data_IF_355796414078
#
_entry.id   IF_355796414078
#
_cell.length_a   1.000
_cell.length_b   1.000
_cell.length_c   1.000
_cell.angle_alpha   90.00
_cell.angle_beta   90.00
_cell.angle_gamma   90.00
#
_symmetry.space_group_name_H-M   'P 1'
#
loop_
_entity.id
_entity.type
_entity.pdbx_description
1 polymer ?
#
# COMPACT_ATOMS: atom_id res chain seq x y z
N UNK A 1 13.03 30.64 -0.81
CA UNK A 1 12.79 30.67 0.13
C UNK A 1 11.83 32.15 0.72
N UNK A 2 12.31 32.94 -1.00
CA UNK A 2 11.67 34.30 -0.57
C UNK A 2 10.98 34.60 -2.30
N UNK A 3 10.82 33.40 -2.90
CA UNK A 3 10.04 33.92 -4.37
C UNK A 3 8.55 32.75 -3.85
N UNK A 4 7.77 32.95 -4.70
CA UNK A 4 6.57 32.19 -4.88
C UNK A 4 5.89 32.41 -3.25
N UNK A 5 5.88 33.61 -2.66
CA UNK A 5 4.95 34.08 -2.01
C UNK A 5 3.94 34.78 -2.17
N UNK A 6 3.47 35.37 -3.02
CA UNK A 6 2.31 35.87 -3.98
C UNK A 6 1.90 35.02 -4.90
N UNK A 7 0.33 35.82 -5.79
CA UNK A 7 -0.19 35.02 -6.47
C UNK A 7 0.30 35.62 -7.73
N UNK A 8 1.91 36.29 -7.81
CA UNK A 8 2.34 37.18 -9.04
C UNK A 8 3.42 35.67 -9.72
N UNK A 9 3.64 35.43 -10.69
CA UNK A 9 4.25 34.57 -11.20
C UNK A 9 5.98 35.39 -10.77
N UNK A 10 6.94 34.24 -10.40
CA UNK A 10 8.32 34.92 -10.03
C UNK A 10 9.13 34.01 -10.30
N UNK A 11 10.07 34.48 -10.84
CA UNK A 11 11.05 33.55 -11.48
C UNK A 11 12.84 33.66 -10.57
N UNK A 12 13.13 32.69 -10.01
CA UNK A 12 14.24 32.24 -9.53
C UNK A 12 15.59 31.54 -10.09
N UNK A 13 16.57 32.75 -10.11
CA UNK A 13 17.74 32.07 -11.25
C UNK A 13 19.08 31.76 -10.56
N UNK A 14 20.10 30.48 -10.59
CA UNK A 14 20.46 29.78 -9.91
C UNK A 14 21.85 29.85 -10.95
N UNK A 15 22.68 30.80 -10.68
CA UNK A 15 24.03 30.89 -11.16
C UNK A 15 24.94 30.28 -10.37
N UNK A 16 25.28 29.23 -11.64
CA UNK A 16 26.12 27.97 -11.35
C UNK A 16 27.39 28.33 -12.59
N UNK A 17 28.63 27.78 -11.99
CA UNK A 17 29.74 26.67 -12.94
C UNK A 17 29.47 26.37 -13.70
N UNK A 18 30.24 25.67 -14.80
CA UNK A 18 29.24 25.07 -15.95
C UNK A 18 29.08 23.75 -15.46
N UNK A 19 28.01 23.17 -16.26
CA UNK A 19 27.76 21.57 -15.71
C UNK A 19 28.29 20.37 -15.79
N UNK A 20 29.88 20.53 -15.87
CA UNK A 20 31.00 19.98 -15.52
C UNK A 20 31.70 19.99 -14.72
N UNK A 21 31.73 20.96 -14.17
CA UNK A 21 32.29 21.60 -12.98
C UNK A 21 31.42 21.48 -11.43
N UNK A 22 29.90 20.93 -11.63
CA UNK A 22 29.22 20.75 -10.62
C UNK A 22 29.04 19.38 -10.08
N UNK A 23 29.47 19.24 -8.59
CA UNK A 23 29.63 17.82 -8.32
C UNK A 23 27.96 16.80 -8.47
N UNK A 24 28.29 15.98 -8.23
CA UNK A 24 27.11 14.81 -8.22
C UNK A 24 25.63 15.61 -7.52
N UNK A 25 26.29 15.83 -6.57
CA UNK A 25 25.27 15.76 -4.79
C UNK A 25 24.78 17.21 -5.59
N UNK A 26 25.47 18.78 -6.11
CA UNK A 26 24.57 19.49 -6.68
C UNK A 26 24.13 19.39 -7.84
N UNK A 27 24.09 18.99 -8.59
CA UNK A 27 23.44 17.91 -9.96
C UNK A 27 22.17 17.61 -9.12
N UNK A 28 22.10 16.72 -8.50
CA UNK A 28 20.92 16.09 -7.72
C UNK A 28 20.08 17.40 -6.96
N UNK A 29 20.52 18.23 -6.21
CA UNK A 29 20.12 19.29 -5.30
C UNK A 29 19.10 20.37 -6.35
N UNK A 30 19.88 20.49 -7.82
CA UNK A 30 18.81 21.45 -8.61
C UNK A 30 18.27 21.12 -9.43
N UNK A 31 18.53 19.26 -9.38
CA UNK A 31 17.01 19.07 -10.60
C UNK A 31 16.08 18.47 -9.22
N UNK A 32 16.31 18.59 -8.20
CA UNK A 32 15.07 18.36 -6.82
C UNK A 32 14.43 19.57 -6.94
N UNK A 33 14.93 21.00 -7.07
CA UNK A 33 14.21 22.66 -6.77
C UNK A 33 13.55 22.39 -8.01
N UNK A 34 13.83 21.69 -9.26
CA UNK A 34 13.30 21.90 -10.87
C UNK A 34 12.11 21.24 -10.41
N UNK A 35 12.24 19.93 -9.99
CA UNK A 35 11.14 18.80 -9.93
C UNK A 35 9.57 19.17 -8.87
N UNK A 36 9.98 20.15 -8.17
CA UNK A 36 9.05 20.52 -6.95
C UNK A 36 8.92 21.99 -6.97
N UNK A 37 8.99 22.25 -8.17
CA UNK A 37 8.79 24.02 -7.98
C UNK A 37 7.34 24.82 -7.72
N UNK A 38 6.56 23.70 -7.16
CA UNK A 38 4.44 23.90 -6.62
C UNK A 38 5.24 24.63 -5.71
N UNK A 39 3.90 25.65 -5.39
CA UNK A 39 3.65 26.28 -4.01
C UNK A 39 3.34 24.87 -2.93
N UNK A 40 4.24 25.18 -1.60
CA UNK A 40 3.63 24.08 -0.89
C UNK A 40 4.89 23.10 -0.41
N UNK A 41 5.82 22.62 -2.01
CA UNK A 41 6.47 21.70 -1.94
C UNK A 41 7.79 21.81 -0.88
N UNK A 42 7.95 23.00 -0.38
CA UNK A 42 8.77 23.17 0.84
C UNK A 42 9.72 21.79 1.43
N UNK A 43 8.79 20.92 2.10
CA UNK A 43 8.57 19.53 2.64
C UNK A 43 9.50 18.23 1.56
N UNK A 44 8.88 18.21 0.48
CA UNK A 44 9.25 17.71 -0.38
C UNK A 44 10.38 17.86 -0.96
N UNK A 45 11.07 19.16 -0.74
CA UNK A 45 12.85 19.74 -1.42
C UNK A 45 13.53 19.05 -0.20
N UNK A 46 13.03 19.40 1.44
CA UNK A 46 13.99 19.38 2.44
C UNK A 46 14.03 17.99 2.59
N UNK A 47 13.25 16.71 2.52
CA UNK A 47 13.54 15.53 2.45
C UNK A 47 14.28 15.15 1.29
N UNK A 48 14.24 15.03 0.13
CA UNK A 48 15.31 15.02 -0.88
C UNK A 48 16.54 15.53 -0.49
N UNK A 49 16.66 16.66 0.49
CA UNK A 49 17.78 17.10 0.38
C UNK A 49 18.50 16.62 1.48
N UNK A 50 17.52 15.82 2.62
CA UNK A 50 18.02 15.03 3.29
C UNK A 50 18.57 13.34 2.86
N UNK A 51 17.84 13.08 2.02
CA UNK A 51 18.05 12.18 0.91
C UNK A 51 19.67 12.21 0.55
N UNK A 52 19.71 13.17 -0.21
CA UNK A 52 21.21 13.44 -0.55
C UNK A 52 21.99 13.79 0.45
N UNK A 53 21.92 14.02 0.99
CA UNK A 53 23.45 14.49 1.99
C UNK A 53 23.52 13.13 2.94
N UNK A 54 22.41 11.86 2.84
CA UNK A 54 22.62 10.68 3.92
C UNK A 54 21.69 11.42 5.31
N UNK A 55 20.95 10.81 5.95
CA UNK A 55 20.19 11.02 7.14
C UNK A 55 21.58 11.44 8.46
N UNK A 56 22.52 11.31 7.74
CA UNK A 56 23.87 10.79 8.94
C UNK A 56 24.14 11.80 10.11
N UNK A 57 23.68 13.40 9.75
CA UNK A 57 23.68 14.53 10.68
C UNK A 57 22.41 14.00 11.89
N UNK A 58 21.48 13.75 11.51
CA UNK A 58 20.04 13.42 11.62
C UNK A 58 20.21 12.26 13.36
N UNK A 59 20.33 11.20 12.83
CA UNK A 59 20.13 9.68 13.12
C UNK A 59 21.72 9.14 13.68
N UNK A 60 22.81 9.84 13.53
CA UNK A 60 24.02 9.21 13.52
C UNK A 60 24.86 8.66 12.64
N UNK A 61 26.30 8.60 12.75
CA UNK A 61 26.92 8.29 11.47
C UNK A 61 26.88 7.12 10.89
N UNK A 62 26.56 5.80 11.67
CA UNK A 62 26.13 4.92 11.29
C UNK A 62 24.99 4.61 10.45
N UNK A 63 24.48 4.75 10.46
CA UNK A 63 22.49 4.80 10.04
C UNK A 63 22.93 5.92 8.74
N UNK A 64 23.60 6.30 8.35
CA UNK A 64 23.82 7.14 7.14
C UNK A 64 23.78 6.50 5.95
N UNK A 65 24.70 5.18 6.13
CA UNK A 65 24.45 4.35 4.78
C UNK A 65 23.45 4.00 4.72
N UNK A 66 23.06 3.17 5.96
CA UNK A 66 21.99 2.19 5.37
C UNK A 66 20.50 2.87 4.72
N UNK A 67 19.97 4.28 4.76
CA UNK A 67 18.94 4.81 4.11
C UNK A 67 19.51 5.72 2.24
N UNK A 68 20.84 5.46 2.51
CA UNK A 68 21.07 5.94 0.93
C UNK A 68 21.35 4.54 -0.14
N UNK A 69 20.86 3.32 0.88
CA UNK A 69 20.97 1.63 0.31
C UNK A 69 19.67 1.49 0.36
N UNK A 70 18.71 1.41 0.66
CA UNK A 70 17.45 1.33 0.98
C UNK A 70 16.45 2.44 0.06
N UNK A 71 16.50 3.52 0.30
CA UNK A 71 15.56 4.92 -0.28
C UNK A 71 15.10 5.77 1.23
N UNK A 72 14.24 6.41 1.13
CA UNK A 72 13.87 6.71 2.33
C UNK A 72 12.96 6.16 2.73
N UNK A 73 12.20 6.23 1.82
CA UNK A 73 10.27 5.41 1.89
C UNK A 73 10.56 4.04 2.75
N UNK A 74 11.69 3.33 2.16
CA UNK A 74 11.85 2.25 2.94
C UNK A 74 12.06 2.53 4.38
N UNK A 75 13.03 3.00 4.45
CA UNK A 75 13.57 3.52 5.88
C UNK A 75 12.09 4.09 6.86
N UNK A 76 11.53 5.06 6.85
CA UNK A 76 10.39 5.62 7.02
C UNK A 76 9.42 4.11 7.06
N UNK A 77 9.24 3.18 6.61
CA UNK A 77 8.04 2.37 6.46
C UNK A 77 8.39 1.55 8.12
N UNK A 78 9.85 0.99 7.79
CA UNK A 78 10.17 0.41 8.74
C UNK A 78 11.11 0.98 10.23
N UNK A 79 11.47 2.33 10.36
CA UNK A 79 10.70 2.65 11.47
C UNK A 79 9.39 3.31 11.77
N UNK A 80 8.11 3.44 11.00
CA UNK A 80 7.29 3.34 12.04
C UNK A 80 6.54 1.88 12.34
N UNK A 81 6.80 0.58 11.12
CA UNK A 81 6.67 -0.41 12.03
C UNK A 81 7.66 -0.60 12.86
N UNK A 82 8.71 -0.29 13.63
CA UNK A 82 9.32 -0.45 14.98
C UNK A 82 8.59 0.88 15.94
N UNK A 83 7.70 1.43 15.35
CA UNK A 83 7.29 2.30 16.36
C UNK A 83 5.86 1.72 16.90
N UNK A 84 5.05 1.45 15.68
CA UNK A 84 4.08 -0.17 16.25
C UNK A 84 4.46 -1.21 16.84
N UNK A 85 5.65 -1.81 16.80
CA UNK A 85 5.90 -2.66 17.81
C UNK A 85 6.64 -2.56 18.84
N UNK A 86 7.06 -1.07 19.63
CA UNK A 86 7.51 -0.49 20.67
C UNK A 86 5.80 0.09 21.39
N UNK A 87 5.41 0.06 20.71
CA UNK A 87 3.61 0.74 20.84
C UNK A 87 3.26 -0.91 21.34
N UNK A 88 2.89 -1.79 20.84
CA UNK A 88 2.08 -3.08 20.57
C UNK A 88 2.97 -3.71 21.99
N UNK A 89 4.13 -3.51 22.08
CA UNK A 89 5.30 -4.83 23.34
C UNK A 89 5.17 -3.78 24.45
N UNK A 90 5.94 -2.54 24.35
CA UNK A 90 6.55 -2.18 25.89
C UNK A 90 5.61 -0.51 26.62
N UNK A 91 4.99 -0.27 25.25
CA UNK A 91 3.94 0.89 26.07
C UNK A 91 2.16 0.47 25.91
N UNK A 92 1.92 -0.83 25.78
CA UNK A 92 0.53 -1.09 25.95
C UNK A 92 -0.23 -0.87 27.11
N UNK A 93 0.43 -0.56 28.09
CA UNK A 93 -0.24 -0.06 29.51
C UNK A 93 -0.98 1.76 29.23
N UNK A 94 0.17 2.30 28.25
CA UNK A 94 0.09 3.79 28.08
C UNK A 94 -0.75 4.03 27.26
N UNK A 95 -1.00 3.16 26.05
CA UNK A 95 -1.87 2.93 25.16
C UNK A 95 -3.41 2.77 25.06
N UNK A 96 -3.73 2.20 26.38
CA UNK A 96 -5.04 1.29 26.57
C UNK A 96 -6.23 2.19 26.62
N UNK A 97 -6.02 3.69 26.19
CA UNK A 97 -7.40 4.50 26.64
C UNK A 97 -8.02 4.50 24.73
N UNK A 98 -7.80 4.19 23.75
CA UNK A 98 -8.41 4.36 22.95
C UNK A 98 -8.36 2.68 21.90
N UNK A 99 -9.38 1.70 22.97
CA UNK A 99 -9.55 0.43 22.89
C UNK A 99 -11.06 0.61 22.25
N UNK A 100 -11.58 1.78 21.66
CA UNK A 100 -12.87 2.08 20.87
C UNK A 100 -12.87 1.40 19.34
N UNK A 101 -12.85 0.70 19.04
CA UNK A 101 -13.47 0.48 17.86
C UNK A 101 -12.65 0.69 16.62
N UNK A 102 -10.92 0.35 16.56
CA UNK A 102 -10.14 0.22 16.16
C UNK A 102 -10.23 -1.56 15.73
N UNK A 103 -10.25 -1.84 14.68
CA UNK A 103 -9.94 -2.79 13.88
C UNK A 103 -8.84 -3.47 14.09
N UNK A 104 -8.21 -3.96 14.70
CA UNK A 104 -6.84 -4.48 15.25
C UNK A 104 -6.22 -5.20 13.75
N UNK A 105 -5.83 -4.37 12.82
CA UNK A 105 -5.02 -5.00 11.36
C UNK A 105 -3.93 -5.52 11.73
N UNK A 106 -4.50 -6.90 11.71
CA UNK A 106 -3.30 -8.23 11.67
C UNK A 106 -2.48 -8.17 10.43
N UNK A 107 -3.17 -8.17 9.52
CA UNK A 107 -1.94 -7.96 7.65
C UNK A 107 -1.75 -6.73 7.68
N UNK A 108 -0.48 -6.24 7.25
CA UNK A 108 -0.09 -5.25 6.74
C UNK A 108 -0.13 -5.07 5.24
N UNK A 109 0.64 -6.08 4.12
CA UNK A 109 0.25 -6.20 2.80
C UNK A 109 -0.51 -7.09 2.32
N UNK A 110 -1.34 -7.37 1.63
CA UNK A 110 -1.95 -8.58 0.71
C UNK A 110 -1.16 -8.46 -0.24
N UNK A 111 -0.68 -9.90 -0.41
CA UNK A 111 -0.01 -10.46 -1.74
C UNK A 111 -1.18 -10.92 -2.94
N UNK A 112 -1.56 -10.38 -4.04
CA UNK A 112 -1.82 -11.00 -5.09
C UNK A 112 -1.22 -11.95 -6.54
N UNK A 113 -1.64 -13.04 -6.63
CA UNK A 113 -1.04 -13.81 -7.51
C UNK A 113 -1.94 -14.05 -8.57
N UNK A 114 -2.38 -13.42 -9.58
CA UNK A 114 -3.12 -13.78 -10.58
C UNK A 114 -3.21 -13.96 -12.15
N UNK A 115 -3.66 -14.72 -12.90
CA UNK A 115 -3.31 -14.98 -14.13
C UNK A 115 -4.35 -13.69 -14.88
N UNK A 116 -4.94 -12.84 -14.51
CA UNK A 116 -5.61 -12.19 -14.83
C UNK A 116 -5.05 -10.75 -15.01
N UNK A 117 -5.32 -9.71 -16.36
CA UNK A 117 -4.46 -8.73 -16.84
C UNK A 117 -4.94 -7.43 -15.47
N UNK A 118 -3.70 -6.93 -14.46
CA UNK A 118 -4.06 -6.51 -13.77
C UNK A 118 -2.84 -5.13 -14.01
N UNK A 119 -3.45 -3.99 -15.14
CA UNK A 119 -2.28 -2.66 -15.01
C UNK A 119 -2.68 -1.70 -15.65
N UNK A 120 -2.26 -0.63 -16.09
CA UNK A 120 -2.63 0.88 -16.78
C UNK A 120 -1.75 0.21 -18.18
N UNK A 121 -2.66 -0.03 -19.29
CA UNK A 121 -2.42 -0.50 -20.33
C UNK A 121 -1.66 1.04 -21.10
N UNK A 122 -0.21 0.62 -22.11
CA UNK A 122 0.39 1.50 -22.64
C UNK A 122 -0.08 2.34 -23.97
N UNK A 123 -1.61 2.11 -24.12
CA UNK A 123 -2.58 2.67 -25.15
C UNK A 123 -3.15 2.97 -24.49
N UNK A 124 -3.51 3.20 -23.34
CA UNK A 124 -4.67 4.35 -22.37
C UNK A 124 -3.96 5.31 -21.92
N UNK A 125 -2.49 5.45 -21.14
CA UNK A 125 -1.43 5.76 -21.12
C UNK A 125 -0.33 5.66 -21.76
N UNK A 126 -0.19 7.04 -23.13
CA UNK A 126 1.58 5.99 -23.65
C UNK A 126 2.57 6.54 -22.82
N UNK A 127 2.45 7.87 -21.68
CA UNK A 127 3.60 8.48 -21.33
C UNK A 127 4.44 7.63 -19.78
N UNK A 128 5.25 6.53 -19.76
CA UNK A 128 5.61 6.21 -18.83
C UNK A 128 5.70 6.68 -17.68
N UNK A 129 6.03 8.14 -17.79
CA UNK A 129 6.01 8.31 -15.88
C UNK A 129 5.21 8.46 -15.56
N UNK A 130 4.20 9.05 -16.38
CA UNK A 130 2.59 9.43 -15.76
C UNK A 130 2.06 8.34 -15.56
N UNK A 131 2.06 7.02 -15.99
CA UNK A 131 1.38 5.64 -15.31
C UNK A 131 2.61 5.66 -14.18
N UNK A 132 3.96 5.83 -13.95
CA UNK A 132 4.55 5.38 -12.85
C UNK A 132 3.61 6.47 -11.48
N UNK A 133 3.76 7.56 -11.67
CA UNK A 133 2.51 8.71 -10.78
C UNK A 133 1.90 8.26 -10.56
N UNK A 134 0.83 7.58 -11.60
CA UNK A 134 -0.67 7.18 -11.48
C UNK A 134 -0.80 5.84 -10.57
N UNK A 135 0.29 4.47 -10.41
CA UNK A 135 0.88 3.64 -9.58
C UNK A 135 1.22 4.23 -8.29
N UNK A 136 2.10 5.58 -8.28
CA UNK A 136 2.21 5.70 -6.80
C UNK A 136 1.50 6.82 -6.03
N UNK A 137 0.33 7.49 -6.97
CA UNK A 137 -1.22 7.97 -6.30
C UNK A 137 -2.07 6.79 -6.04
N UNK A 138 -2.33 5.81 -7.02
CA UNK A 138 -3.14 4.40 -6.75
C UNK A 138 -2.25 3.75 -4.75
N UNK A 139 -1.31 3.44 -4.55
CA UNK A 139 -0.63 3.11 -3.66
C UNK A 139 -0.66 3.52 -2.38
N UNK A 140 -1.38 4.96 -2.42
CA UNK A 140 -1.33 5.72 -1.37
C UNK A 140 -2.87 6.01 -0.79
N UNK A 141 -3.52 5.04 -2.05
CA UNK A 141 -5.12 5.52 -1.44
C UNK A 141 -5.59 4.56 -0.69
N UNK A 142 -6.46 5.26 0.53
CA UNK A 142 -6.69 4.32 1.88
C UNK A 142 -8.27 4.24 1.72
N UNK A 143 -9.35 5.11 0.99
CA UNK A 143 -10.68 4.91 0.96
C UNK A 143 -11.18 4.32 -0.16
N UNK A 144 -12.90 4.19 -0.19
CA UNK A 144 -13.59 3.69 -1.22
C UNK A 144 -13.84 4.97 -2.29
N UNK A 145 -14.08 6.44 -1.46
CA UNK A 145 -14.48 7.72 -1.73
C UNK A 145 -12.89 8.00 -2.76
N UNK A 146 -11.96 7.49 -2.51
CA UNK A 146 -10.13 8.36 -2.58
C UNK A 146 -10.31 7.61 -3.61
N UNK A 147 -10.39 6.37 -3.98
CA UNK A 147 -10.35 5.36 -5.18
C UNK A 147 -11.46 5.62 -6.38
N UNK A 148 -12.71 5.87 -5.88
CA UNK A 148 -13.78 6.41 -6.68
C UNK A 148 -13.38 7.97 -7.37
N UNK A 149 -12.73 8.72 -6.50
CA UNK A 149 -12.26 10.20 -6.77
C UNK A 149 -11.17 9.80 -8.33
N UNK A 150 -10.11 8.99 -7.92
CA UNK A 150 -9.26 8.98 -8.76
C UNK A 150 -9.94 8.16 -10.34
N UNK A 151 -10.60 7.00 -10.23
CA UNK A 151 -11.61 6.25 -11.17
C UNK A 151 -11.71 7.45 -11.85
N UNK A 152 -12.75 8.27 -11.36
CA UNK A 152 -13.33 9.57 -12.01
C UNK A 152 -12.27 10.72 -12.72
N UNK A 153 -11.52 10.82 -12.53
CA UNK A 153 -9.94 11.34 -12.55
C UNK A 153 -9.22 10.74 -13.42
N UNK A 154 -9.46 9.31 -13.54
CA UNK A 154 -8.74 8.54 -14.94
C UNK A 154 -9.46 8.69 -15.95
N UNK A 155 -10.79 8.66 -15.67
CA UNK A 155 -11.57 8.88 -16.76
C UNK A 155 -11.94 10.05 -17.62
N UNK A 156 -11.67 11.10 -16.90
CA UNK A 156 -11.62 12.44 -17.39
C UNK A 156 -10.83 13.00 -18.14
N UNK A 157 -9.17 12.50 -17.87
CA UNK A 157 -8.19 12.37 -18.71
C UNK A 157 -7.52 11.72 -19.69
N UNK A 158 -8.21 10.87 -19.63
CA UNK A 158 -8.16 9.44 -20.52
C UNK A 158 -8.63 8.71 -20.98
N UNK A 159 -10.26 8.82 -21.03
CA UNK A 159 -11.43 8.57 -21.69
C UNK A 159 -11.77 7.10 -20.92
N UNK A 160 -12.70 6.47 -21.56
CA UNK A 160 -13.12 5.06 -20.95
C UNK A 160 -12.02 4.45 -20.47
N UNK A 161 -12.15 4.09 -19.18
CA UNK A 161 -11.39 2.97 -18.31
C UNK A 161 -11.92 1.31 -19.37
N UNK A 162 -9.88 1.15 -19.79
CA UNK A 162 -9.98 -0.60 -20.20
C UNK A 162 -10.25 -1.27 -19.17
N UNK A 163 -10.76 -2.82 -19.73
CA UNK A 163 -10.90 -3.75 -18.42
C UNK A 163 -9.68 -4.18 -17.40
N UNK A 164 -7.85 -3.91 -17.99
CA UNK A 164 -7.00 -4.22 -17.00
C UNK A 164 -6.88 -3.29 -16.07
N UNK A 165 -7.38 -2.13 -16.34
CA UNK A 165 -7.51 -0.89 -15.90
C UNK A 165 -8.35 -0.52 -14.54
N UNK A 166 -9.66 -1.41 -14.61
CA UNK A 166 -10.88 -1.37 -14.12
C UNK A 166 -10.36 -2.73 -13.29
N UNK A 167 -10.22 -3.97 -13.67
CA UNK A 167 -9.54 -4.84 -12.28
C UNK A 167 -8.07 -4.37 -11.64
N UNK A 168 -7.39 -3.70 -12.09
CA UNK A 168 -6.42 -2.73 -10.97
C UNK A 168 -6.99 -2.30 -9.87
N UNK A 169 -8.20 -1.20 -10.16
CA UNK A 169 -8.74 -0.60 -9.23
C UNK A 169 -9.41 -1.55 -8.07
N UNK A 170 -10.65 -2.90 -9.09
CA UNK A 170 -11.12 -3.79 -8.05
C UNK A 170 -10.13 -4.67 -6.85
N UNK A 171 -8.91 -4.62 -7.73
CA UNK A 171 -7.53 -5.21 -6.89
C UNK A 171 -7.47 -4.52 -5.46
N UNK A 172 -7.51 -3.57 -5.55
CA UNK A 172 -6.79 -2.54 -4.03
C UNK A 172 -8.13 -2.95 -3.49
N UNK A 173 -9.38 -2.88 -3.58
CA UNK A 173 -10.62 -2.89 -3.15
C UNK A 173 -10.10 -4.43 -2.26
N UNK A 174 -10.34 -5.14 -3.46
CA UNK A 174 -9.50 -6.86 -2.59
C UNK A 174 -8.47 -6.82 -1.70
N UNK A 175 -7.56 -5.95 -1.84
CA UNK A 175 -6.74 -6.09 -0.62
C UNK A 175 -6.93 -5.55 0.36
N UNK A 176 -8.13 -4.56 0.67
CA UNK A 176 -8.61 -4.32 1.82
C UNK A 176 -9.78 -5.05 2.26
N UNK A 177 -10.41 -5.63 1.72
CA UNK A 177 -11.51 -6.53 2.16
C UNK A 177 -10.49 -7.86 2.56
N UNK A 178 -9.35 -8.56 2.06
CA UNK A 178 -8.71 -9.24 2.80
C UNK A 178 -7.87 -9.17 3.98
N UNK A 179 -7.37 -7.93 3.84
CA UNK A 179 -6.74 -6.95 5.43
C UNK A 179 -7.31 -7.68 6.38
N UNK A 180 -8.77 -7.00 6.27
CA UNK A 180 -10.42 -7.25 7.41
C UNK A 180 -10.44 -9.06 7.50
N UNK A 181 -9.83 -9.23 6.88
CA UNK A 181 -10.14 -11.15 7.06
C UNK A 181 -8.91 -11.77 7.51
N UNK A 182 -7.99 -11.28 7.28
CA UNK A 182 -6.48 -11.78 8.09
C UNK A 182 -5.69 -12.26 7.09
N UNK A 183 -6.25 -12.45 5.56
CA UNK A 183 -5.85 -13.08 4.57
C UNK A 183 -4.61 -11.98 4.22
N UNK A 184 -2.91 -12.70 4.05
CA UNK A 184 -1.84 -12.27 3.85
C UNK A 184 -1.78 -12.82 2.68
N UNK A 185 -1.85 -13.63 1.82
CA UNK A 185 -1.98 -13.75 0.14
C UNK A 185 -3.09 -14.16 -0.61
N UNK A 186 -3.59 -13.97 -1.93
CA UNK A 186 -4.72 -14.40 -2.69
C UNK A 186 -3.87 -15.33 -3.75
N UNK A 187 -4.32 -15.90 -4.16
CA UNK A 187 -3.94 -16.79 -5.49
C UNK A 187 -5.15 -17.04 -6.46
N UNK A 188 -5.37 -15.71 -7.54
CA UNK A 188 -6.48 -16.08 -7.90
C UNK A 188 -5.86 -16.69 -9.45
N UNK A 189 -6.82 -17.62 -9.83
CA UNK A 189 -6.12 -18.23 -10.84
C UNK A 189 -7.07 -19.45 -11.52
N UNK A 190 -6.95 -19.57 -13.10
CA UNK A 190 -8.21 -20.61 -13.17
C UNK A 190 -10.03 -20.60 -12.64
N UNK A 191 -10.13 -19.22 -12.80
CA UNK A 191 -11.62 -19.67 -12.06
C UNK A 191 -11.83 -19.53 -10.64
N UNK A 192 -10.72 -20.13 -10.27
CA UNK A 192 -10.56 -19.99 -8.17
C UNK A 192 -9.70 -19.70 -7.67
N UNK A 193 -9.76 -18.82 -6.24
CA UNK A 193 -9.29 -18.37 -4.96
C UNK A 193 -8.63 -19.62 -4.08
N UNK A 194 -7.37 -19.00 -3.93
CA UNK A 194 -6.85 -19.56 -2.69
C UNK A 194 -6.25 -18.46 -1.78
N UNK A 195 -7.00 -18.47 -0.70
CA UNK A 195 -6.61 -16.88 0.51
C UNK A 195 -6.10 -17.64 1.01
N UNK A 196 -4.56 -17.45 1.75
CA UNK A 196 -3.79 -17.85 2.74
C UNK A 196 -3.77 -17.27 3.88
N UNK A 197 -4.33 -17.63 4.98
CA UNK A 197 -4.20 -16.91 6.39
C UNK A 197 -2.76 -16.70 6.72
N UNK A 198 -2.69 -15.95 7.89
CA UNK A 198 -1.34 -15.32 8.31
C UNK A 198 -0.47 -16.73 8.31
N UNK A 199 0.75 -16.69 8.03
CA UNK A 199 1.51 -16.81 8.11
C UNK A 199 2.03 -17.68 9.63
N UNK A 200 2.16 -16.19 10.75
CA UNK A 200 1.89 -16.63 11.94
C UNK A 200 1.21 -17.60 12.85
N UNK A 201 1.74 -18.41 12.94
CA UNK A 201 0.11 -19.34 13.61
C UNK A 201 -0.01 -18.70 15.28
N UNK A 202 0.74 -18.11 15.62
CA UNK A 202 0.89 -17.73 17.31
C UNK A 202 0.41 -16.38 17.33
N UNK A 203 -0.09 -16.01 16.20
CA UNK A 203 -0.49 -14.71 16.42
C UNK A 203 -1.96 -14.54 17.28
N UNK A 204 -2.27 -13.81 18.08
CA UNK A 204 -3.45 -13.33 18.58
C UNK A 204 -4.33 -13.38 17.52
N UNK A 205 -4.60 -13.21 16.22
CA UNK A 205 -5.70 -13.28 15.18
C UNK A 205 -6.59 -14.88 15.36
N UNK A 206 -5.73 -15.85 15.65
CA UNK A 206 -6.24 -17.16 15.48
C UNK A 206 -7.27 -17.47 16.48
N UNK A 207 -6.47 -16.70 17.66
CA UNK A 207 -7.48 -17.10 18.91
C UNK A 207 -8.19 -15.50 19.68
N UNK A 208 -8.75 -15.02 18.16
CA UNK A 208 -9.69 -13.90 18.82
C UNK A 208 -11.17 -14.58 17.96
N UNK A 209 -12.24 -14.20 18.95
CA UNK A 209 -13.41 -14.22 19.10
C UNK A 209 -13.93 -13.82 17.19
N UNK A 210 -13.35 -13.20 16.93
CA UNK A 210 -13.44 -12.75 15.27
C UNK A 210 -13.15 -13.91 14.18
N UNK A 211 -12.08 -14.56 14.92
CA UNK A 211 -11.63 -15.56 13.49
C UNK A 211 -12.79 -17.40 13.87
N UNK A 212 -12.80 -17.29 14.89
CA UNK A 212 -13.96 -18.28 15.35
C UNK A 212 -15.23 -17.94 14.81
N UNK A 213 -15.90 -17.16 14.75
CA UNK A 213 -17.23 -16.53 14.01
C UNK A 213 -16.55 -16.48 12.71
N UNK A 214 -15.39 -16.10 12.12
CA UNK A 214 -15.36 -16.09 10.55
C UNK A 214 -15.25 -17.75 10.08
N UNK A 215 -14.81 -18.77 10.87
CA UNK A 215 -14.61 -20.23 10.72
C UNK A 215 -16.00 -21.12 10.67
N UNK A 216 -16.55 -20.12 11.54
CA UNK A 216 -18.08 -20.48 11.54
C UNK A 216 -18.63 -20.35 10.35
N UNK A 217 -19.17 -18.77 9.40
CA UNK A 217 -19.43 -18.59 8.53
C UNK A 217 -19.26 -19.44 7.28
N UNK A 218 -17.25 -19.51 7.56
CA UNK A 218 -17.53 -20.36 5.99
C UNK A 218 -17.99 -21.81 6.17
N UNK A 219 -17.74 -22.35 6.98
CA UNK A 219 -18.54 -23.73 7.23
C UNK A 219 -20.18 -23.47 7.17
N UNK A 220 -21.30 -22.51 7.13
CA UNK A 220 -22.04 -22.98 6.84
C UNK A 220 -22.53 -22.83 5.15
N UNK A 221 -21.37 -22.37 4.36
CA UNK A 221 -21.24 -22.27 3.06
C UNK A 221 -19.97 -23.19 2.24
N UNK A 222 -20.63 -24.57 2.32
CA UNK A 222 -19.74 -24.93 1.97
C UNK A 222 -19.73 -25.52 0.54
N UNK A 223 -20.30 -25.21 -0.30
CA UNK A 223 -20.66 -25.38 -2.01
C UNK A 223 -19.43 -24.61 -2.51
N UNK A 224 -19.14 -23.50 -2.27
CA UNK A 224 -18.16 -22.67 -2.71
C UNK A 224 -17.18 -22.06 -2.00
N UNK A 225 -16.91 -22.46 -0.82
CA UNK A 225 -15.70 -22.18 0.50
C UNK A 225 -15.45 -23.19 0.96
N UNK A 226 -14.11 -23.83 0.75
CA UNK A 226 -14.07 -24.87 2.07
C UNK A 226 -12.33 -24.31 2.44
N UNK A 227 -12.10 -24.38 3.79
CA UNK A 227 -11.67 -24.59 4.46
C UNK A 227 -10.09 -25.41 4.45
N UNK A 228 -8.88 -25.17 4.25
CA UNK A 228 -7.97 -26.15 4.34
C UNK A 228 -6.78 -26.41 4.94
N UNK A 229 -5.99 -27.46 5.12
CA UNK A 229 -4.87 -26.77 5.77
C UNK A 229 -3.87 -27.49 5.17
N UNK A 230 -2.70 -26.67 4.90
CA UNK A 230 -1.17 -27.37 4.30
C UNK A 230 -0.03 -27.43 4.49
N UNK A 231 0.66 -28.61 5.12
CA UNK A 231 2.26 -28.61 5.61
C UNK A 231 2.91 -27.86 4.45
N UNK A 232 3.58 -26.89 5.23
CA UNK A 232 4.50 -26.41 4.58
C UNK A 232 5.82 -26.41 5.20
N UNK A 233 6.95 -26.06 4.48
CA UNK A 233 8.69 -25.77 5.53
C UNK A 233 8.26 -25.01 6.82
N UNK A 234 7.73 -24.19 7.09
CA UNK A 234 7.37 -23.19 7.94
C UNK A 234 6.39 -23.55 8.58
N UNK A 235 5.94 -24.91 8.62
CA UNK A 235 5.06 -25.22 9.24
C UNK A 235 3.39 -25.30 8.88
N UNK A 236 2.24 -25.92 9.39
CA UNK A 236 1.09 -26.19 8.93
C UNK A 236 0.01 -24.51 8.26
N UNK A 237 0.15 -24.20 7.41
CA UNK A 237 -0.96 -23.16 7.42
C UNK A 237 -2.23 -23.37 6.30
N UNK A 238 -3.03 -22.47 6.54
CA UNK A 238 -4.63 -22.85 6.76
C UNK A 238 -5.21 -21.75 5.62
N UNK A 239 -5.58 -22.07 4.90
CA UNK A 239 -6.31 -21.01 3.72
C UNK A 239 -7.46 -21.68 3.41
N UNK A 240 -8.30 -20.83 2.78
CA UNK A 240 -9.35 -20.71 2.35
C UNK A 240 -9.60 -21.12 0.76
N UNK A 241 -10.49 -22.19 0.76
CA UNK A 241 -10.10 -22.19 -0.99
C UNK A 241 -11.73 -22.03 -1.59
N UNK A 242 -11.70 -20.71 -2.75
CA UNK A 242 -12.86 -20.18 -3.32
C UNK A 242 -13.52 -21.13 -4.86
N UNK A 243 -13.84 -21.47 -5.10
CA UNK A 243 -14.31 -21.71 -6.62
C UNK A 243 -15.32 -20.97 -7.50
N UNK A 244 -15.44 -20.95 -8.88
CA UNK A 244 -16.55 -20.44 -9.52
C UNK A 244 -16.04 -18.68 -9.41
N UNK A 245 -14.73 -18.54 -9.72
CA UNK A 245 -14.70 -16.94 -9.61
C UNK A 245 -13.80 -16.50 -10.75
N UNK A 246 -15.28 -15.88 -11.59
CA UNK A 246 -15.17 -15.40 -12.69
C UNK A 246 -14.57 -14.22 -13.03
N UNK A 247 -14.05 -13.39 -12.02
CA UNK A 247 -14.55 -11.59 -11.92
C UNK A 247 -13.95 -11.50 -10.49
N UNK A 248 -12.88 -10.27 -10.07
CA UNK A 248 -12.81 -10.15 -9.42
C UNK A 248 -13.41 -9.66 -8.17
N UNK A 249 -14.41 -8.85 -8.86
CA UNK A 249 -15.72 -7.84 -8.24
C UNK A 249 -17.05 -9.33 -7.51
N UNK A 250 -16.61 -10.39 -7.99
CA UNK A 250 -17.28 -11.57 -7.79
C UNK A 250 -17.00 -12.07 -6.40
N UNK A 251 -15.09 -11.94 -6.13
CA UNK A 251 -14.95 -12.52 -5.30
C UNK A 251 -14.60 -11.16 -4.26
N UNK A 252 -14.95 -10.23 -4.49
CA UNK A 252 -14.80 -9.40 -3.07
C UNK A 252 -16.04 -9.17 -3.10
N UNK A 253 -17.26 -9.70 -3.48
CA UNK A 253 -18.62 -9.71 -2.76
C UNK A 253 -18.61 -10.72 -1.45
N UNK A 254 -18.37 -11.61 -2.16
CA UNK A 254 -18.32 -13.28 -1.58
C UNK A 254 -17.22 -12.77 0.22
N UNK A 255 -15.75 -11.97 -0.09
CA UNK A 255 -15.04 -12.07 1.02
C UNK A 255 -15.98 -10.83 1.64
N UNK A 256 -16.69 -9.59 1.25
CA UNK A 256 -17.29 -8.43 1.84
C UNK A 256 -18.32 -8.75 1.95
N UNK A 257 -19.26 -10.37 2.41
CA UNK A 257 -20.53 -10.83 3.05
C UNK A 257 -19.84 -11.34 4.15
N UNK A 258 -19.01 -11.84 3.88
CA UNK A 258 -17.74 -12.56 5.29
C UNK A 258 -17.75 -11.71 6.47
N UNK A 259 -17.10 -10.22 5.69
CA UNK A 259 -16.46 -9.07 6.58
C UNK A 259 -17.92 -9.01 7.27
N UNK A 260 -19.19 -8.47 6.42
CA UNK A 260 -19.99 -7.98 6.97
C UNK A 260 -20.73 -9.36 8.60
N UNK A 261 -20.66 -10.30 8.09
CA UNK A 261 -21.53 -11.12 9.01
C UNK A 261 -20.58 -11.43 10.26
N UNK A 262 -19.46 -11.15 9.99
CA UNK A 262 -18.36 -11.20 11.64
C UNK A 262 -18.40 -9.80 12.25
N UNK A 263 -19.31 -8.82 11.95
CA UNK A 263 -19.08 -7.71 12.34
C UNK A 263 -20.66 -7.52 13.25
N UNK A 264 -21.82 -8.45 12.73
CA UNK A 264 -23.33 -8.35 13.25
C UNK A 264 -22.33 -9.38 14.64
N UNK A 265 -23.23 -8.71 15.58
CA UNK A 265 -23.20 -8.86 17.21
C UNK A 265 -23.77 -10.66 17.31
#
# INVERSE_FOLDING_TARGET
GRVGRSNKKAFCYFITPPYSAISTDAKKRMKTIEQFSAIGSGIQIAMKDLEIRGAGDLLGGEQSGFINEMGFDTYQKILQQAIEELKENEFRSLYKSDENDSVKTYVRDVQIDTDLEIFIPNDYVNIVKERLALYQELSSIKTDEELNAFEVNLKDRFGTLPLPAKELLESVRLKWVATQLGIERLILKKGSCLCYFLSDQNSDFFKSKYFIYLINQIQMTPDRMVLKEKITQSGPRLFLSIVEIKEVKSLITLLTQLVLKTKAP
#
